data_IF_087581638526
#
_entry.id   IF_087581638526
#
_cell.length_a   1.000
_cell.length_b   1.000
_cell.length_c   1.000
_cell.angle_alpha   90.00
_cell.angle_beta   90.00
_cell.angle_gamma   90.00
#
_symmetry.space_group_name_H-M   'P 1'
#
loop_
_entity.id
_entity.type
_entity.pdbx_description
1 polymer ?
#
# COMPACT_ATOMS: atom_id res chain seq x y z
N UNK A 1 14.48 1.47 28.42
CA UNK A 1 13.44 1.50 28.37
C UNK A 1 13.33 2.51 27.35
N UNK A 2 14.32 3.64 27.17
CA UNK A 2 14.59 4.65 26.08
C UNK A 2 14.84 3.74 24.87
N UNK A 3 15.66 2.75 24.48
CA UNK A 3 16.44 2.64 23.04
C UNK A 3 15.36 1.73 22.98
N UNK A 4 13.94 0.39 23.66
CA UNK A 4 13.34 -0.05 22.79
C UNK A 4 12.15 1.04 22.55
N UNK A 5 11.96 2.07 23.27
CA UNK A 5 10.35 2.91 22.92
C UNK A 5 10.71 3.55 21.38
N UNK A 6 12.54 3.79 21.31
CA UNK A 6 13.23 4.48 20.33
C UNK A 6 13.22 3.85 18.70
N UNK A 7 13.16 2.31 18.99
CA UNK A 7 13.28 1.01 18.26
C UNK A 7 11.74 0.94 17.38
N UNK A 8 10.91 0.97 18.89
CA UNK A 8 9.38 0.74 18.14
C UNK A 8 8.88 2.42 17.09
N UNK A 9 9.39 3.05 17.60
CA UNK A 9 9.06 4.41 17.23
C UNK A 9 9.39 4.19 15.77
N UNK A 10 11.06 4.03 15.63
CA UNK A 10 11.57 3.98 14.16
C UNK A 10 10.59 2.95 13.53
N UNK A 11 10.20 1.63 13.62
CA UNK A 11 9.74 0.91 12.87
C UNK A 11 8.28 1.33 12.92
N UNK A 12 7.62 1.97 13.14
CA UNK A 12 6.33 2.67 13.39
C UNK A 12 6.43 3.41 11.86
N UNK A 13 7.69 5.06 12.15
CA UNK A 13 7.95 5.73 11.34
C UNK A 13 8.03 5.38 9.78
N UNK A 14 8.89 3.98 9.54
CA UNK A 14 9.57 3.49 8.56
C UNK A 14 8.43 2.83 7.88
N UNK A 15 6.94 2.02 8.48
CA UNK A 15 6.31 1.58 8.05
C UNK A 15 5.26 2.30 7.58
N UNK A 16 4.65 3.72 8.69
CA UNK A 16 3.71 4.74 8.44
C UNK A 16 4.63 5.50 6.36
N UNK A 17 5.80 5.39 6.40
CA UNK A 17 6.49 6.04 5.65
C UNK A 17 6.54 4.71 4.29
N UNK A 18 6.32 3.91 4.14
CA UNK A 18 6.50 2.48 3.19
C UNK A 18 4.87 2.34 2.74
N UNK A 19 3.91 2.38 3.52
CA UNK A 19 2.62 1.93 2.82
C UNK A 19 2.10 2.91 2.37
N UNK A 20 2.12 4.24 2.29
CA UNK A 20 1.61 5.14 0.85
C UNK A 20 2.49 4.72 -0.16
N UNK A 21 3.77 4.80 0.03
CA UNK A 21 4.76 4.35 -1.43
C UNK A 21 4.14 3.32 -2.22
N UNK A 22 4.03 1.87 -1.12
CA UNK A 22 3.74 0.85 -1.57
C UNK A 22 2.21 0.39 -2.36
N UNK A 23 1.32 1.27 -1.96
CA UNK A 23 -0.34 1.16 -2.22
C UNK A 23 0.06 2.36 -3.90
N UNK A 24 0.90 3.51 -4.02
CA UNK A 24 0.89 4.07 -4.93
C UNK A 24 1.43 3.21 -6.26
N UNK A 25 2.38 2.50 -5.82
CA UNK A 25 3.30 1.98 -6.96
C UNK A 25 2.11 0.74 -7.00
N UNK A 26 1.57 -0.11 -6.83
CA UNK A 26 0.41 -0.88 -6.58
C UNK A 26 -0.59 -0.37 -7.52
N UNK A 27 -0.63 0.67 -7.50
CA UNK A 27 -1.89 1.16 -7.90
C UNK A 27 -1.63 1.53 -9.52
N UNK A 28 -0.71 2.08 -9.08
CA UNK A 28 -0.15 2.64 -11.06
C UNK A 28 0.79 1.62 -11.91
N UNK A 29 1.09 0.33 -11.33
CA UNK A 29 1.49 -0.63 -12.24
C UNK A 29 0.44 -1.69 -12.54
N UNK A 30 -0.80 -1.76 -12.14
CA UNK A 30 -2.24 -2.13 -11.77
C UNK A 30 -2.55 -1.38 -12.80
N UNK A 31 -2.64 -0.05 -13.24
CA UNK A 31 -3.27 0.82 -14.10
C UNK A 31 -2.46 0.35 -15.39
N UNK A 32 -1.32 0.30 -15.66
CA UNK A 32 -0.14 0.10 -16.66
C UNK A 32 0.03 -1.34 -17.16
N UNK A 33 -0.21 -2.42 -16.10
CA UNK A 33 -0.72 -3.65 -16.41
C UNK A 33 -2.01 -3.40 -17.16
N UNK A 34 -3.17 -3.00 -17.19
CA UNK A 34 -4.21 -3.41 -17.65
C UNK A 34 -4.32 -2.55 -18.43
N UNK A 35 -3.66 -1.53 -19.02
CA UNK A 35 -3.11 -0.88 -20.05
C UNK A 35 -2.75 -1.53 -21.49
N UNK A 36 -1.63 -2.20 -20.78
CA UNK A 36 -1.02 -3.26 -21.08
C UNK A 36 -1.44 -4.27 -22.23
N UNK A 37 -2.42 -4.94 -20.93
CA UNK A 37 -2.85 -6.18 -21.38
C UNK A 37 -3.89 -5.59 -22.72
N UNK A 38 -3.88 -4.70 -23.34
CA UNK A 38 -4.50 -4.24 -24.95
C UNK A 38 -4.17 -4.73 -25.83
N UNK A 39 -2.44 -4.74 -25.96
CA UNK A 39 -1.25 -4.95 -26.96
C UNK A 39 -1.12 -6.26 -26.72
N UNK A 40 -1.67 -7.36 -25.41
CA UNK A 40 -1.66 -8.68 -25.92
C UNK A 40 -2.63 -9.42 -26.48
N UNK A 41 -2.50 -10.44 -27.26
CA UNK A 41 -3.18 -11.69 -28.32
C UNK A 41 -4.39 -11.71 -27.12
N UNK A 42 -5.39 -12.25 -27.67
CA UNK A 42 -6.73 -12.34 -27.14
C UNK A 42 -6.86 -13.18 -26.11
N UNK A 43 -5.91 -14.21 -26.25
CA UNK A 43 -6.09 -15.59 -25.51
C UNK A 43 -5.33 -15.56 -24.43
N UNK A 44 -4.59 -14.25 -24.24
CA UNK A 44 -3.76 -14.04 -22.99
C UNK A 44 -4.33 -12.39 -22.20
N UNK A 45 -4.95 -11.97 -22.93
CA UNK A 45 -5.63 -10.48 -22.50
C UNK A 45 -6.13 -11.17 -20.87
N UNK A 46 -7.21 -11.98 -20.83
CA UNK A 46 -7.98 -11.75 -19.82
C UNK A 46 -7.30 -12.18 -18.28
N UNK A 47 -6.05 -12.64 -18.61
CA UNK A 47 -4.48 -13.21 -17.89
C UNK A 47 -4.06 -11.43 -17.09
N UNK A 48 -4.00 -11.00 -18.31
CA UNK A 48 -3.23 -9.75 -17.66
C UNK A 48 -3.91 -8.65 -17.20
N UNK A 49 -5.46 -8.61 -17.81
CA UNK A 49 -6.13 -7.52 -17.34
C UNK A 49 -6.34 -7.83 -15.58
N UNK A 50 -6.82 -9.55 -15.36
CA UNK A 50 -7.09 -10.15 -14.18
C UNK A 50 -5.87 -9.47 -12.74
N UNK A 51 -4.92 -9.77 -13.39
CA UNK A 51 -3.66 -9.16 -12.71
C UNK A 51 -3.24 -7.73 -12.43
N UNK A 52 -3.62 -6.62 -13.10
CA UNK A 52 -3.63 -5.41 -13.17
C UNK A 52 -4.83 -4.94 -12.35
N UNK A 53 -6.22 -5.72 -12.43
CA UNK A 53 -7.21 -5.81 -11.70
C UNK A 53 -6.90 -5.63 -10.19
N UNK A 54 -6.08 -6.61 -10.04
CA UNK A 54 -5.73 -7.49 -8.49
C UNK A 54 -4.57 -6.59 -8.05
N UNK A 55 -3.42 -5.59 -8.80
CA UNK A 55 -2.77 -4.99 -8.04
C UNK A 55 -3.17 -3.49 -7.83
N UNK A 56 -4.13 -3.30 -8.61
CA UNK A 56 -4.83 -2.27 -8.48
C UNK A 56 -5.56 -2.08 -7.31
N UNK A 57 -7.00 -3.26 -7.04
CA UNK A 57 -7.62 -3.24 -5.68
C UNK A 57 -6.26 -3.53 -4.77
N UNK A 58 -5.38 -4.32 -4.65
CA UNK A 58 -3.90 -4.64 -3.53
C UNK A 58 -3.67 -3.44 -3.10
N UNK A 59 -3.21 -2.37 -4.03
CA UNK A 59 -2.83 -1.40 -4.03
C UNK A 59 -3.76 -0.35 -2.90
N UNK A 60 -5.01 -0.61 -3.38
CA UNK A 60 -6.47 0.28 -2.09
C UNK A 60 -6.67 -0.06 -1.07
N UNK A 61 -6.19 -1.50 -1.22
CA UNK A 61 -6.22 -2.23 0.44
C UNK A 61 -5.32 -1.85 1.33
N UNK A 62 -3.91 -1.80 0.89
CA UNK A 62 -3.04 -1.19 1.30
C UNK A 62 -2.75 0.11 1.46
N UNK A 63 -3.33 0.93 1.04
CA UNK A 63 -3.51 2.51 1.53
C UNK A 63 -4.76 2.57 2.64
N UNK A 64 -6.29 2.04 2.15
CA UNK A 64 -7.04 1.58 3.43
C UNK A 64 -5.92 1.56 4.84
N UNK A 65 -5.48 0.13 4.84
CA UNK A 65 -4.50 -0.22 5.99
C UNK A 65 -3.46 0.89 7.01
N UNK A 66 -2.92 1.24 5.79
CA UNK A 66 -1.90 2.35 6.36
C UNK A 66 -2.81 3.44 7.10
N UNK A 67 -3.71 4.02 6.40
CA UNK A 67 -4.34 5.51 6.99
C UNK A 67 -5.07 4.98 8.05
N UNK A 68 -5.56 4.05 8.04
CA UNK A 68 -5.63 3.35 9.54
C UNK A 68 -4.90 3.65 10.87
N UNK A 69 -3.71 2.92 9.90
CA UNK A 69 -2.80 2.84 11.31
C UNK A 69 -2.04 4.16 11.36
N UNK A 70 -2.01 5.03 10.43
CA UNK A 70 -1.67 6.29 10.73
C UNK A 70 -2.97 7.10 11.94
N UNK A 71 -4.05 7.05 11.42
CA UNK A 71 -5.31 7.56 12.22
C UNK A 71 -5.22 7.22 14.06
N UNK A 72 -4.80 5.87 13.94
CA UNK A 72 -4.87 5.00 15.21
C UNK A 72 -3.12 5.33 16.03
N UNK A 73 -2.61 5.54 15.29
CA UNK A 73 -1.06 6.23 16.18
C UNK A 73 -0.95 7.33 15.80
N UNK A 74 -1.65 7.99 15.75
CA UNK A 74 -1.85 9.74 15.72
C UNK A 74 -2.52 9.98 17.06
N UNK A 75 -3.95 9.02 17.33
CA UNK A 75 -4.48 9.05 18.52
C UNK A 75 -4.53 8.64 19.64
N UNK A 76 -3.64 7.44 19.73
CA UNK A 76 -2.89 7.00 20.95
C UNK A 76 -1.93 8.19 21.69
N UNK A 77 -0.95 8.91 20.63
CA UNK A 77 -0.15 9.81 21.14
C UNK A 77 -0.79 11.03 21.66
N UNK A 78 -2.20 11.19 21.47
CA UNK A 78 -3.16 11.99 22.26
C UNK A 78 -3.56 11.97 23.53
N UNK A 79 -3.56 10.56 24.05
CA UNK A 79 -3.91 9.54 25.15
C UNK A 79 -2.89 9.53 25.78
N UNK A 80 -1.72 9.64 25.21
CA UNK A 80 -0.47 9.06 26.12
C UNK A 80 0.08 11.13 26.88
N UNK A 81 -0.88 12.04 26.60
CA UNK A 81 -0.38 12.92 26.91
C UNK A 81 -1.52 13.37 28.75
#
# INVERSE_FOLDING_TARGET
MAGIVNLISGIKDTLLSLGPNIAVILIVLGGIVYGVSYTQPASQRGQWQSIGIGLFIGGVIVAALTGAAEMIASTSQTLLV
#
